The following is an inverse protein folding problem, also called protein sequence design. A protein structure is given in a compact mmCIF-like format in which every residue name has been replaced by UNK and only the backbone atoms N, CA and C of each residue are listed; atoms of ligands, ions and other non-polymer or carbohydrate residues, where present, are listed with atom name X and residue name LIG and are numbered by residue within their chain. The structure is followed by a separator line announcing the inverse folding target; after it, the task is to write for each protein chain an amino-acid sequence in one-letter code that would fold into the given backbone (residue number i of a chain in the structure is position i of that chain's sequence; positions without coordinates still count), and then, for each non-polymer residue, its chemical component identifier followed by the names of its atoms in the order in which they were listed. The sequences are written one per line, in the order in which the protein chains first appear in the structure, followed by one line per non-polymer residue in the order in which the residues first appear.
data_IF_566800361239
#
_entry.id   IF_566800361239
#
_cell.length_a   1.000
_cell.length_b   1.000
_cell.length_c   1.000
_cell.angle_alpha   90.00
_cell.angle_beta   90.00
_cell.angle_gamma   90.00
#
_symmetry.space_group_name_H-M   'P 1'
#
loop_
_entity.id
_entity.type
_entity.pdbx_description
1 polymer ?
#
# COMPACT_ATOMS: atom_id res chain seq x y z
N UNK A 1 17.40 -29.85 5.03
CA UNK A 1 18.55 -28.47 5.09
C UNK A 1 17.54 -27.02 4.78
N UNK A 2 17.31 -26.12 6.06
CA UNK A 2 16.49 -25.08 6.11
C UNK A 2 16.59 -24.06 5.16
N UNK A 3 16.16 -23.63 4.15
CA UNK A 3 16.23 -22.54 3.21
C UNK A 3 15.41 -21.18 4.26
N UNK A 4 16.79 -20.53 4.88
CA UNK A 4 16.27 -19.17 5.14
C UNK A 4 16.43 -18.25 4.87
N UNK A 5 14.97 -17.56 4.23
CA UNK A 5 14.88 -16.61 3.32
C UNK A 5 16.05 -15.36 3.84
N UNK A 6 16.93 -14.63 3.12
CA UNK A 6 18.26 -14.11 3.75
C UNK A 6 17.24 -12.58 3.64
N UNK A 7 17.03 -12.21 5.36
CA UNK A 7 16.57 -11.06 5.49
C UNK A 7 17.86 -9.83 5.76
N UNK A 8 17.28 -8.83 5.09
CA UNK A 8 18.25 -7.37 5.43
C UNK A 8 17.42 -6.77 5.96
N UNK A 9 18.06 -5.92 7.04
CA UNK A 9 17.21 -5.11 7.93
C UNK A 9 18.04 -3.43 7.10
N UNK A 10 17.19 -2.91 6.41
CA UNK A 10 17.51 -1.76 6.19
C UNK A 10 17.55 -0.65 6.93
N UNK A 11 18.85 0.01 7.58
CA UNK A 11 18.86 0.57 8.46
C UNK A 11 18.53 2.43 7.69
N UNK A 12 17.53 3.07 7.94
CA UNK A 12 17.06 4.12 6.92
C UNK A 12 18.12 5.06 7.87
N UNK A 13 19.16 5.85 6.41
CA UNK A 13 19.93 7.36 6.50
C UNK A 13 19.49 8.79 6.56
N UNK A 14 19.69 9.38 7.67
CA UNK A 14 19.74 10.71 8.04
C UNK A 14 18.12 11.51 8.27
N UNK A 15 16.75 10.82 7.41
CA UNK A 15 15.88 11.70 7.82
C UNK A 15 14.85 10.46 8.26
N UNK A 16 14.42 9.70 8.45
CA UNK A 16 13.95 7.97 9.29
C UNK A 16 15.00 7.98 10.42
N UNK A 17 14.10 7.79 11.93
CA UNK A 17 15.13 7.31 12.97
C UNK A 17 14.51 6.05 12.88
N UNK A 18 14.76 5.15 13.31
CA UNK A 18 14.67 3.64 13.29
C UNK A 18 15.22 2.85 12.11
N UNK A 19 14.58 2.04 12.44
CA UNK A 19 14.74 0.18 11.13
C UNK A 19 13.45 0.24 10.60
N UNK A 20 13.73 -0.85 9.33
CA UNK A 20 12.32 -0.68 8.54
C UNK A 20 12.91 -2.21 7.74
N UNK A 21 12.18 -3.09 8.06
CA UNK A 21 12.13 -4.39 7.13
C UNK A 21 11.33 -4.51 6.23
N UNK A 22 11.63 -4.62 5.27
CA UNK A 22 10.67 -5.80 3.83
C UNK A 22 11.21 -6.54 3.23
N UNK A 23 9.87 -7.50 3.46
CA UNK A 23 10.40 -8.35 2.72
C UNK A 23 8.68 -9.62 2.07
N UNK A 24 8.74 -10.41 0.90
CA UNK A 24 8.01 -11.37 0.37
C UNK A 24 8.09 -12.28 0.93
N UNK A 25 6.79 -12.82 1.36
CA UNK A 25 7.30 -14.40 2.08
C UNK A 25 7.50 -15.44 0.86
N UNK A 26 7.82 -16.62 0.90
CA UNK A 26 7.85 -17.67 0.02
C UNK A 26 6.49 -18.41 -0.34
N UNK A 27 6.53 -18.45 -1.46
CA UNK A 27 4.71 -18.94 -1.64
C UNK A 27 3.99 -17.95 -1.93
N UNK A 28 3.80 -17.08 -1.31
CA UNK A 28 3.10 -15.10 -1.28
C UNK A 28 3.74 -14.24 -1.86
N UNK A 29 3.81 -14.36 -3.07
CA UNK A 29 5.39 -13.24 -3.92
C UNK A 29 4.60 -11.42 -3.96
N UNK A 30 3.17 -12.03 -4.13
CA UNK A 30 2.17 -11.16 -4.25
C UNK A 30 1.77 -10.19 -3.28
N UNK A 31 2.08 -10.32 -2.15
CA UNK A 31 2.39 -10.07 -0.77
C UNK A 31 3.80 -9.28 0.05
N UNK A 32 3.53 -8.23 0.35
CA UNK A 32 4.64 -7.24 1.01
C UNK A 32 4.20 -7.38 2.73
N UNK A 33 5.51 -7.90 3.63
CA UNK A 33 5.39 -7.60 4.72
C UNK A 33 6.36 -6.52 5.14
N UNK A 34 6.29 -5.83 6.34
CA UNK A 34 7.61 -4.94 6.92
C UNK A 34 6.76 -5.10 8.15
N UNK A 35 8.23 -4.65 9.33
CA UNK A 35 7.96 -4.46 10.63
C UNK A 35 9.19 -2.91 10.33
N UNK A 36 8.15 -2.34 11.09
CA UNK A 36 8.98 -0.61 11.52
C UNK A 36 9.28 -0.87 13.58
N UNK A 37 10.50 -0.35 13.42
CA UNK A 37 11.19 -0.50 14.84
C UNK A 37 11.29 0.93 15.27
N UNK A 38 11.15 1.49 16.11
CA UNK A 38 10.91 3.13 16.55
C UNK A 38 11.40 3.10 14.66
N UNK A 39 10.44 3.81 13.85
CA UNK A 39 10.65 3.67 12.90
C UNK A 39 9.70 5.52 12.80
N UNK A 40 10.64 6.26 11.90
CA UNK A 40 9.83 7.84 11.62
C UNK A 40 10.06 8.31 10.35
N UNK A 41 8.70 8.12 9.30
CA UNK A 41 9.05 8.78 8.69
C UNK A 41 7.75 9.24 8.58
N UNK A 42 7.30 10.67 7.75
CA UNK A 42 5.95 11.07 7.77
C UNK A 42 4.89 10.49 6.01
N UNK A 43 4.63 10.08 6.23
CA UNK A 43 3.83 9.71 4.55
C UNK A 43 2.94 10.71 4.48
N UNK A 44 3.12 11.36 3.21
CA UNK A 44 2.32 12.36 2.67
C UNK A 44 0.78 11.55 2.17
N UNK A 45 0.24 12.35 2.12
CA UNK A 45 -1.17 12.16 0.66
C UNK A 45 -0.75 11.79 -0.27
N UNK A 46 -0.83 9.68 -0.33
CA UNK A 46 -0.91 9.01 -1.26
C UNK A 46 -2.23 7.94 -1.38
N UNK A 47 -2.29 7.04 -1.86
CA UNK A 47 -3.21 5.77 -1.61
C UNK A 47 -2.56 4.60 -2.22
N UNK A 48 -2.84 3.19 -2.80
CA UNK A 48 -2.00 2.27 -3.18
C UNK A 48 -3.53 1.41 -3.87
N UNK A 49 -2.75 0.71 -4.26
CA UNK A 49 -3.62 -0.42 -5.13
C UNK A 49 -4.11 -1.51 -3.99
N UNK A 50 -3.28 -2.11 -3.29
CA UNK A 50 -3.14 -3.23 -2.21
C UNK A 50 -3.80 -2.38 -1.49
N UNK A 51 -4.31 -3.48 -0.40
CA UNK A 51 -5.38 -4.03 0.57
C UNK A 51 -4.17 -3.83 1.66
N UNK A 52 -3.98 -2.69 2.27
CA UNK A 52 -3.22 -2.49 3.84
C UNK A 52 -3.40 -2.65 5.16
N UNK A 53 -2.50 -3.59 5.76
CA UNK A 53 -3.28 -3.67 7.27
C UNK A 53 -1.78 -2.96 8.33
N UNK A 54 -2.16 -2.35 9.16
CA UNK A 54 -0.81 -2.16 9.69
C UNK A 54 -1.29 -2.47 11.39
N UNK A 55 -0.61 -3.50 12.35
CA UNK A 55 -0.57 -3.17 13.40
C UNK A 55 0.02 -2.42 14.39
N UNK A 56 0.19 -1.59 15.37
CA UNK A 56 0.96 -0.69 16.07
C UNK A 56 1.16 -1.52 17.55
N UNK A 57 2.91 -1.27 17.34
CA UNK A 57 2.87 -2.62 18.33
C UNK A 57 3.67 -1.59 19.37
N UNK A 58 4.02 -0.60 18.99
CA UNK A 58 4.72 0.51 20.00
C UNK A 58 4.57 1.95 19.47
N UNK A 59 4.73 3.24 20.31
CA UNK A 59 4.81 4.43 19.47
C UNK A 59 3.07 4.86 19.28
N UNK A 60 3.15 5.66 18.78
CA UNK A 60 2.18 6.02 18.22
C UNK A 60 2.04 6.43 16.82
N UNK A 61 0.74 7.16 16.28
CA UNK A 61 0.90 7.73 14.86
C UNK A 61 -0.58 8.56 14.51
N UNK A 62 -0.87 9.40 13.74
CA UNK A 62 -1.85 10.00 13.50
C UNK A 62 -1.98 9.18 11.67
N UNK A 63 -3.19 8.64 11.61
CA UNK A 63 -3.60 8.23 9.99
C UNK A 63 -4.34 9.64 10.03
N UNK A 64 -4.73 9.76 8.84
CA UNK A 64 -5.86 10.91 8.22
C UNK A 64 -6.51 10.00 6.95
N UNK A 65 -7.91 10.01 7.09
CA UNK A 65 -7.99 9.45 5.69
C UNK A 65 -9.99 10.09 5.47
N UNK A 66 -10.47 10.53 4.73
CA UNK A 66 -11.75 10.84 4.72
C UNK A 66 -11.77 12.22 4.86
N UNK A 67 -11.09 13.13 5.15
CA UNK A 67 -10.69 14.03 6.49
C UNK A 67 -10.76 14.63 7.34
N UNK A 68 -11.22 12.88 7.99
CA UNK A 68 -10.52 12.59 10.01
C UNK A 68 -9.09 11.98 9.66
N UNK A 69 -8.90 12.80 11.04
CA UNK A 69 -7.73 12.18 11.83
C UNK A 69 -7.90 11.28 12.54
N UNK A 70 -7.34 9.69 12.59
CA UNK A 70 -7.81 8.66 13.79
C UNK A 70 -5.78 8.63 14.22
N UNK A 71 -5.75 9.10 15.80
CA UNK A 71 -4.51 8.30 16.35
C UNK A 71 -4.96 6.85 16.89
N UNK A 72 -3.63 6.13 16.08
CA UNK A 72 -3.69 4.50 16.57
C UNK A 72 -2.12 4.82 17.23
N UNK A 73 -2.41 4.16 18.64
CA UNK A 73 -1.73 3.72 19.91
C UNK A 73 -1.28 2.35 19.48
N UNK A 74 -0.16 1.37 20.45
CA UNK A 74 -0.17 0.16 20.55
C UNK A 74 -1.43 -0.51 20.97
N UNK A 75 -2.06 -1.56 20.18
CA UNK A 75 -3.38 -2.16 20.63
C UNK A 75 -3.79 -2.10 19.05
N UNK A 76 -3.75 -0.66 18.64
CA UNK A 76 -4.58 -0.51 17.44
C UNK A 76 -4.22 -1.30 16.23
N UNK A 77 -5.23 -1.68 15.03
CA UNK A 77 -5.36 -1.99 13.96
C UNK A 77 -5.15 -1.35 12.77
N UNK A 78 -4.47 -0.41 11.93
CA UNK A 78 -5.21 0.41 10.76
C UNK A 78 -5.65 -0.66 10.13
N UNK A 79 -6.66 -0.09 8.70
CA UNK A 79 -6.95 -1.24 8.01
C UNK A 79 -7.44 0.03 6.46
N UNK A 80 -6.69 0.05 5.73
CA UNK A 80 -6.96 1.43 4.53
C UNK A 80 -7.37 0.50 3.18
N UNK A 81 -8.38 0.71 2.63
CA UNK A 81 -8.81 -0.03 1.81
C UNK A 81 -8.20 0.32 -0.07
N UNK A 82 -7.97 -0.83 -0.60
CA UNK A 82 -7.21 -0.04 -2.33
C UNK A 82 -7.83 1.46 -2.64
N UNK A 83 -7.10 1.88 -3.02
CA UNK A 83 -7.52 3.31 -3.62
C UNK A 83 -7.82 4.31 -2.79
N UNK A 84 -7.95 4.86 -1.16
CA UNK A 84 -8.57 5.57 -0.10
C UNK A 84 -7.28 6.49 0.29
N UNK A 85 -7.51 7.71 -0.56
CA UNK A 85 -6.33 8.36 -0.18
C UNK A 85 -6.30 8.74 1.59
N UNK A 86 -4.95 8.69 1.95
CA UNK A 86 -4.42 8.22 3.44
C UNK A 86 -2.85 9.26 3.25
N UNK A 87 -3.17 9.93 4.54
CA UNK A 87 -1.29 10.06 4.95
C UNK A 87 -1.46 9.58 6.28
N UNK A 88 -0.11 9.11 6.66
CA UNK A 88 0.63 9.27 8.19
C UNK A 88 1.37 10.22 8.61
N UNK A 89 1.89 10.45 9.79
CA UNK A 89 2.53 11.10 10.48
C UNK A 89 2.87 10.16 12.32
N UNK A 90 3.55 10.38 12.77
CA UNK A 90 3.98 9.89 14.07
C UNK A 90 4.52 11.00 15.17
N UNK A 91 4.12 10.51 15.91
CA UNK A 91 4.92 11.20 17.25
C UNK A 91 5.98 11.40 17.21
N UNK A 92 6.57 12.32 18.26
CA UNK A 92 8.04 12.34 18.47
C UNK A 92 8.46 10.63 19.19
N UNK A 93 9.58 10.27 18.77
CA UNK A 93 10.18 8.53 19.10
C UNK A 93 9.56 7.37 18.37
N UNK A 94 8.48 8.13 16.92
CA UNK A 94 8.05 7.26 15.95
C UNK A 94 7.71 6.02 16.30
N UNK A 95 6.84 5.02 15.67
CA UNK A 95 5.87 3.84 16.13
C UNK A 95 7.00 2.75 15.80
N UNK A 96 6.47 1.36 16.16
CA UNK A 96 6.88 0.48 15.99
C UNK A 96 5.47 -0.38 15.39
N UNK A 97 6.14 -0.95 14.50
CA UNK A 97 4.28 -1.32 13.64
C UNK A 97 5.10 -3.33 12.80
N UNK A 98 3.66 -3.47 12.37
CA UNK A 98 3.74 -4.43 11.73
C UNK A 98 2.96 -4.52 10.62
N UNK A 99 2.99 -4.50 9.38
CA UNK A 99 2.32 -4.43 8.28
C UNK A 99 2.27 -5.22 7.18
N UNK A 100 0.51 -5.49 6.13
CA UNK A 100 0.90 -6.57 4.81
C UNK A 100 0.54 -5.44 4.06
N UNK A 101 0.96 -5.71 2.97
CA UNK A 101 -0.08 -5.23 1.58
C UNK A 101 0.07 -6.21 0.83
N UNK A 102 -0.96 -6.17 0.03
CA UNK A 102 -1.77 -7.51 -0.32
C UNK A 102 -2.43 -7.07 -1.57
N UNK A 103 -2.38 -7.56 -2.74
CA UNK A 103 -3.73 -7.33 -4.07
C UNK A 103 -4.92 -7.22 -3.55
N UNK A 104 -5.54 -6.61 -3.95
CA UNK A 104 -7.13 -6.89 -3.85
C UNK A 104 -7.80 -8.38 -4.00
N UNK A 105 -6.96 -8.71 -5.72
CA UNK A 105 -7.82 -10.06 -6.06
C UNK A 105 -7.34 -10.90 -4.83
N UNK A 106 -6.24 -11.23 -4.74
CA UNK A 106 -5.71 -11.96 -3.59
C UNK A 106 -6.99 -12.05 -2.08
N UNK A 107 -7.76 -10.92 -1.71
CA UNK A 107 -8.44 -10.61 -0.54
C UNK A 107 -9.77 -11.12 -1.09
N UNK A 108 -10.13 -10.78 -2.19
CA UNK A 108 -11.62 -11.28 -3.32
C UNK A 108 -11.57 -12.84 -3.46
N UNK A 109 -10.62 -13.26 -4.36
CA UNK A 109 -10.59 -14.90 -4.44
C UNK A 109 -10.90 -15.83 -2.87
N UNK A 110 -9.89 -14.99 -1.84
CA UNK A 110 -9.75 -15.78 -0.68
C UNK A 110 -11.48 -15.32 0.39
N UNK A 111 -11.99 -14.40 -0.32
CA UNK A 111 -13.56 -13.36 0.59
C UNK A 111 -14.78 -14.67 -0.39
N UNK A 112 -14.20 -14.60 -1.63
CA UNK A 112 -15.40 -15.92 -2.55
C UNK A 112 -15.14 -17.01 -1.72
N UNK A 113 -13.95 -17.56 -1.38
CA UNK A 113 -13.94 -19.07 -1.25
C UNK A 113 -14.90 -19.33 0.03
N UNK A 114 -14.64 -18.19 0.60
CA UNK A 114 -15.27 -18.63 2.62
C UNK A 114 -16.88 -18.40 2.03
N UNK A 115 -17.46 -17.67 1.34
CA UNK A 115 -18.58 -17.27 1.01
C UNK A 115 -19.33 -17.84 0.23
N UNK A 116 -18.68 -18.97 -0.58
CA UNK A 116 -19.64 -19.91 -0.98
C UNK A 116 -19.89 -18.98 -2.52
N UNK A 117 -19.22 -17.68 -2.80
CA UNK A 117 -19.76 -17.17 -4.23
C UNK A 117 -20.77 -15.87 -4.05
N UNK A 118 -21.15 -15.69 -2.35
CA UNK A 118 -21.75 -14.54 -1.70
C UNK A 118 -20.57 -13.52 -1.99
N UNK A 119 -20.16 -12.79 -3.76
CA UNK A 119 -19.12 -11.89 -3.05
C UNK A 119 -20.24 -10.57 -3.51
N UNK A 120 -21.12 -10.56 -2.02
CA UNK A 120 -21.15 -8.92 -1.62
C UNK A 120 -20.15 -8.32 -0.65
N UNK A 121 -18.71 -8.56 -1.63
CA UNK A 121 -17.96 -7.97 -0.68
C UNK A 121 -17.84 -6.42 -1.18
N UNK A 122 -19.03 -5.74 -0.39
CA UNK A 122 -19.58 -4.20 -0.49
C UNK A 122 -17.66 -3.92 -0.16
N UNK A 123 -17.47 -2.41 -0.30
CA UNK A 123 -16.41 -1.72 -0.79
C UNK A 123 -16.08 -1.64 1.30
N UNK A 124 -14.92 -2.18 1.11
CA UNK A 124 -14.37 -1.98 2.69
C UNK A 124 -14.01 -0.17 2.97
N UNK A 125 -14.02 -0.21 3.90
CA UNK A 125 -14.20 1.44 4.29
C UNK A 125 -12.74 0.78 5.31
N UNK A 126 -11.93 2.29 4.47
CA UNK A 126 -10.45 2.18 6.09
C UNK A 126 -11.31 2.42 7.60
N UNK A 127 -10.25 1.52 8.75
CA UNK A 127 -10.78 1.97 9.94
C UNK A 127 -9.83 1.87 10.60
N UNK A 128 -9.72 2.52 11.70
CA UNK A 128 -8.62 2.12 13.10
C UNK A 128 -9.73 1.05 13.88
N UNK A 129 -9.03 -0.59 14.07
CA UNK A 129 -9.76 -1.56 14.83
C UNK A 129 -8.42 -1.70 16.02
N UNK A 130 -9.46 -2.15 17.24
CA UNK A 130 -8.94 -1.90 18.37
C UNK A 130 -9.75 -3.07 18.99
N UNK A 131 -9.63 -4.41 18.21
CA UNK A 131 -9.74 -5.65 18.52
C UNK A 131 -8.95 -6.57 18.90
N UNK A 132 -8.41 -6.97 20.42
CA UNK A 132 -7.07 -7.56 20.86
C UNK A 132 -6.89 -9.03 20.38
N UNK A 133 -8.29 -9.32 20.03
CA UNK A 133 -8.29 -10.81 19.44
C UNK A 133 -8.01 -10.63 17.49
N UNK A 134 -8.31 -9.66 17.04
CA UNK A 134 -7.91 -9.39 16.10
C UNK A 134 -6.47 -9.02 16.01
N UNK A 135 -5.81 -8.19 17.18
CA UNK A 135 -4.62 -7.68 16.97
C UNK A 135 -3.85 -9.35 16.86
N UNK A 136 -3.84 -10.19 18.09
CA UNK A 136 -3.22 -11.34 18.30
C UNK A 136 -3.37 -12.35 16.94
N UNK A 137 -4.20 -12.28 16.40
CA UNK A 137 -4.02 -13.21 14.94
C UNK A 137 -3.61 -12.48 13.94
N UNK A 138 -2.97 -11.19 13.88
CA UNK A 138 -2.71 -10.73 13.13
C UNK A 138 -1.09 -10.79 13.32
N UNK A 139 -0.63 -10.44 14.25
CA UNK A 139 1.00 -10.57 15.10
C UNK A 139 1.20 -12.46 15.31
N UNK A 140 0.31 -12.83 15.17
CA UNK A 140 0.77 -14.67 14.67
C UNK A 140 0.73 -14.98 13.63
N UNK A 141 -0.31 -14.51 12.65
CA UNK A 141 -0.13 -14.42 10.86
C UNK A 141 1.56 -14.05 11.22
N UNK A 142 1.71 -12.68 11.11
CA UNK A 142 2.72 -12.10 10.56
C UNK A 142 4.19 -12.67 11.22
N UNK A 143 4.15 -13.09 12.33
CA UNK A 143 5.50 -13.58 12.90
C UNK A 143 5.74 -14.85 12.22
N UNK A 144 4.53 -15.94 11.95
CA UNK A 144 4.96 -17.27 11.04
C UNK A 144 5.61 -16.81 10.38
N UNK A 145 5.68 -16.10 9.18
CA UNK A 145 6.04 -15.88 7.85
C UNK A 145 7.75 -15.46 8.34
N UNK A 146 8.24 -15.03 9.82
CA UNK A 146 9.65 -14.91 10.03
C UNK A 146 10.35 -15.96 10.39
N UNK A 147 9.70 -17.48 10.38
CA UNK A 147 10.41 -18.72 10.94
C UNK A 147 9.93 -19.45 9.89
N UNK A 148 10.63 -20.61 10.47
CA UNK A 148 10.66 -21.47 9.52
C UNK A 148 9.65 -22.06 10.11
N UNK A 149 8.00 -22.73 9.16
CA UNK A 149 6.63 -23.09 9.22
C UNK A 149 6.62 -24.39 8.37
N UNK A 150 5.95 -25.11 8.72
CA UNK A 150 5.15 -25.96 7.69
C UNK A 150 4.22 -25.42 6.60
N UNK A 151 3.88 -25.77 5.54
CA UNK A 151 2.57 -25.51 5.10
C UNK A 151 1.37 -25.55 5.37
N UNK A 152 1.26 -26.35 6.21
CA UNK A 152 -0.23 -26.33 6.71
C UNK A 152 -0.42 -25.41 8.03
N UNK A 153 0.68 -25.51 8.57
CA UNK A 153 0.50 -24.41 9.86
C UNK A 153 0.21 -22.89 8.98
N UNK A 154 0.99 -22.67 8.19
CA UNK A 154 0.86 -21.53 7.41
C UNK A 154 -0.39 -21.16 6.56
N UNK A 155 -0.98 -22.65 6.18
CA UNK A 155 -2.00 -22.23 5.66
C UNK A 155 -3.33 -22.01 6.47
N UNK A 156 -3.43 -22.37 7.73
CA UNK A 156 -4.59 -22.68 8.87
C UNK A 156 -4.60 -21.30 9.33
N UNK A 157 -2.88 -20.52 10.04
CA UNK A 157 -2.98 -19.55 10.63
C UNK A 157 -3.37 -18.48 9.72
N UNK A 158 -3.28 -18.43 7.89
CA UNK A 158 -3.71 -17.68 6.75
C UNK A 158 -5.60 -18.02 6.55
N UNK A 159 -5.97 -19.02 6.71
CA UNK A 159 -7.32 -19.07 6.65
C UNK A 159 -8.36 -18.24 7.74
N UNK A 160 -7.08 -18.76 9.29
CA UNK A 160 -7.62 -18.00 10.13
C UNK A 160 -7.22 -16.26 10.59
N UNK A 161 -6.55 -15.89 10.12
CA UNK A 161 -6.32 -14.53 9.54
C UNK A 161 -7.75 -13.85 9.05
N UNK A 162 -7.65 -14.50 7.89
CA UNK A 162 -8.36 -14.06 6.63
C UNK A 162 -10.17 -14.06 7.20
N UNK A 163 -10.36 -15.05 7.58
CA UNK A 163 -11.64 -14.86 8.39
C UNK A 163 -12.29 -14.26 9.34
N UNK A 164 -11.04 -13.76 10.20
CA UNK A 164 -11.38 -12.27 11.52
C UNK A 164 -11.28 -11.24 10.20
N UNK A 165 -10.60 -11.20 9.18
CA UNK A 165 -10.05 -9.96 8.78
C UNK A 165 -11.43 -9.38 7.93
N UNK A 166 -11.86 -10.65 7.58
CA UNK A 166 -13.61 -9.98 7.01
C UNK A 166 -14.13 -10.09 7.94
N UNK A 167 -14.42 -10.37 8.93
CA UNK A 167 -15.75 -10.21 9.84
C UNK A 167 -15.58 -8.67 10.30
N UNK A 168 -14.23 -8.11 10.45
CA UNK A 168 -13.96 -7.05 10.75
C UNK A 168 -14.10 -5.52 10.08
N UNK A 169 -13.79 -5.84 8.58
CA UNK A 169 -14.06 -4.96 7.49
C UNK A 169 -15.27 -4.96 6.61
N UNK A 170 -16.57 -6.13 6.95
CA UNK A 170 -17.37 -6.39 6.61
C UNK A 170 -18.49 -5.49 7.26
N UNK A 171 -19.38 -4.99 6.10
CA UNK A 171 -20.32 -4.38 6.76
C UNK A 171 -21.67 -4.58 6.15
N UNK A 172 -22.28 -4.86 7.06
CA UNK A 172 -23.99 -5.53 6.50
C UNK A 172 -24.93 -4.83 6.10
N UNK A 173 -24.43 -3.41 6.40
CA UNK A 173 -25.55 -2.48 5.78
C UNK A 173 -24.65 -1.89 4.20
N UNK A 174 -23.98 -2.30 3.31
CA UNK A 174 -23.42 -1.68 2.22
C UNK A 174 -24.50 -1.63 1.45
N UNK A 175 -25.03 0.18 1.00
CA UNK A 175 -25.63 0.20 0.05
C UNK A 175 -24.26 0.83 -0.52
N UNK A 176 -24.43 0.59 -1.97
CA UNK A 176 -23.36 1.69 -3.27
C UNK A 176 -24.41 2.71 -3.42
N UNK A 177 -22.94 3.67 -3.58
CA UNK A 177 -23.40 5.11 -3.62
C UNK A 177 -23.47 5.03 -4.85
N UNK A 178 -24.54 5.95 -5.18
CA UNK A 178 -24.99 6.77 -6.19
C UNK A 178 -24.49 7.29 -6.78
N UNK A 179 -23.56 7.00 -8.12
CA UNK A 179 -22.11 7.89 -8.65
C UNK A 179 -22.80 8.70 -8.87
N UNK A 180 -22.40 10.00 -8.85
CA UNK A 180 -22.58 11.83 -8.98
C UNK A 180 -22.01 11.39 -10.43
N UNK A 181 -22.95 12.55 -10.99
CA UNK A 181 -22.24 12.96 -12.60
C UNK A 181 -20.66 13.69 -12.35
N UNK A 182 -19.68 14.14 -11.03
CA UNK A 182 -18.86 14.26 -10.71
C UNK A 182 -18.02 12.98 -10.19
N UNK A 183 -18.45 12.49 -9.87
CA UNK A 183 -17.61 11.30 -9.97
C UNK A 183 -17.25 10.40 -10.94
N UNK A 184 -18.34 10.23 -12.38
CA UNK A 184 -17.91 9.78 -13.31
C UNK A 184 -17.11 10.66 -14.13
N UNK A 185 -16.86 11.87 -14.17
CA UNK A 185 -16.52 12.99 -14.69
C UNK A 185 -14.26 12.91 -13.93
N UNK A 186 -14.38 12.88 -12.96
CA UNK A 186 -13.29 12.22 -12.24
C UNK A 186 -12.44 11.12 -12.29
N UNK A 187 -13.33 10.31 -12.90
CA UNK A 187 -13.07 8.25 -13.05
C UNK A 187 -12.35 8.76 -14.46
N UNK A 188 -13.16 9.30 -15.53
CA UNK A 188 -12.26 9.35 -16.49
C UNK A 188 -11.13 10.07 -16.60
N UNK A 189 -11.05 10.71 -15.88
CA UNK A 189 -9.63 11.96 -15.43
C UNK A 189 -8.46 11.17 -15.13
N UNK A 190 -9.06 10.07 -14.11
CA UNK A 190 -7.95 9.12 -13.54
C UNK A 190 -7.81 8.09 -14.59
N UNK A 191 -9.12 7.55 -15.19
CA UNK A 191 -8.74 6.47 -16.38
C UNK A 191 -7.40 7.33 -17.24
N UNK A 192 -7.55 8.41 -17.68
CA UNK A 192 -6.96 9.29 -18.61
C UNK A 192 -5.68 9.44 -18.34
N UNK A 193 -5.07 9.70 -16.88
CA UNK A 193 -3.70 9.55 -16.58
C UNK A 193 -3.29 8.46 -15.92
N UNK A 194 -4.05 7.06 -15.73
CA UNK A 194 -3.64 5.50 -16.07
C UNK A 194 -2.75 5.56 -17.30
N UNK A 195 -3.58 6.04 -17.95
CA UNK A 195 -3.00 5.85 -19.60
C UNK A 195 -2.12 6.81 -19.80
N UNK A 196 -1.75 7.78 -19.33
CA UNK A 196 -0.78 8.84 -19.63
C UNK A 196 0.23 9.47 -18.76
N UNK A 197 0.01 8.38 -17.26
CA UNK A 197 1.01 8.56 -16.47
C UNK A 197 2.43 9.16 -17.02
N UNK A 198 3.07 8.69 -17.65
CA UNK A 198 4.36 9.14 -17.99
C UNK A 198 4.80 10.13 -18.94
N UNK A 199 3.51 10.84 -19.58
CA UNK A 199 3.33 12.17 -20.14
C UNK A 199 3.19 12.86 -19.45
N UNK A 200 3.55 14.52 -19.90
CA UNK A 200 3.04 15.95 -19.50
C UNK A 200 1.68 15.89 -19.82
N UNK A 201 0.68 16.06 -18.54
CA UNK A 201 -0.33 15.80 -19.07
C UNK A 201 -0.86 17.77 -18.23
N UNK A 202 -1.89 18.27 -19.08
CA UNK A 202 -2.13 19.80 -18.20
C UNK A 202 -3.42 19.53 -17.64
N UNK A 203 -3.44 20.71 -16.72
CA UNK A 203 -5.25 20.34 -16.04
C UNK A 203 -6.25 20.75 -16.83
N UNK A 204 -5.85 21.60 -18.31
CA UNK A 204 -6.94 21.59 -19.63
C UNK A 204 -7.01 20.38 -20.13
N UNK A 205 -6.03 19.56 -20.39
CA UNK A 205 -6.52 18.00 -20.67
C UNK A 205 -7.41 17.26 -19.62
N UNK A 206 -7.26 17.37 -18.54
CA UNK A 206 -7.67 16.83 -17.92
C UNK A 206 -9.46 17.33 -17.85
N UNK A 207 -9.30 18.48 -17.35
CA UNK A 207 -10.80 19.40 -17.64
C UNK A 207 -11.92 18.83 -18.82
N UNK A 208 -10.57 18.92 -19.88
CA UNK A 208 -11.37 18.55 -20.90
C UNK A 208 -12.07 17.15 -21.01
N UNK A 209 -11.34 16.02 -20.22
CA UNK A 209 -11.89 14.64 -20.63
C UNK A 209 -12.94 14.52 -19.46
N UNK A 210 -13.44 15.24 -18.39
CA UNK A 210 -14.46 15.71 -17.74
C UNK A 210 -15.34 16.77 -17.68
N UNK A 211 -15.36 17.08 -19.02
CA UNK A 211 -16.31 17.99 -19.03
C UNK A 211 -16.43 19.29 -18.59
N UNK A 212 -15.56 19.84 -17.86
CA UNK A 212 -15.65 20.97 -16.69
C UNK A 212 -14.65 22.19 -17.27
N UNK A 213 -14.34 23.05 -16.44
CA UNK A 213 -13.62 24.18 -16.45
C UNK A 213 -12.54 24.00 -15.76
N UNK A 214 -11.12 23.82 -15.75
CA UNK A 214 -10.03 23.98 -15.23
C UNK A 214 -10.29 24.18 -13.63
N UNK A 215 -10.99 25.24 -13.39
CA UNK A 215 -10.88 25.84 -11.94
C UNK A 215 -12.44 24.78 -11.41
N UNK A 216 -13.03 24.26 -12.14
CA UNK A 216 -14.00 23.36 -11.84
C UNK A 216 -13.52 22.22 -11.48
N UNK A 217 -12.99 21.61 -12.65
CA UNK A 217 -12.25 20.40 -12.30
C UNK A 217 -11.34 19.95 -11.18
N UNK A 218 -10.29 20.95 -10.95
CA UNK A 218 -9.60 20.94 -9.99
C UNK A 218 -10.12 20.67 -8.31
N UNK A 219 -11.05 21.45 -8.30
CA UNK A 219 -12.00 21.43 -6.95
C UNK A 219 -12.16 19.91 -6.76
N UNK A 220 -13.02 19.29 -7.98
CA UNK A 220 -14.08 18.24 -7.47
C UNK A 220 -12.98 17.39 -7.55
N UNK A 221 -11.69 17.13 -8.54
CA UNK A 221 -10.61 16.33 -8.43
C UNK A 221 -10.23 16.20 -7.13
N UNK A 222 -9.66 17.64 -6.40
CA UNK A 222 -9.43 17.11 -4.85
C UNK A 222 -9.93 17.03 -3.97
N UNK A 223 -11.76 17.02 -4.03
CA UNK A 223 -12.61 16.72 -3.10
C UNK A 223 -12.64 14.96 -3.21
N UNK A 224 -12.37 14.08 -4.60
CA UNK A 224 -12.96 13.62 -4.27
C UNK A 224 -11.83 12.33 -4.04
N UNK A 225 -10.91 12.75 -5.11
CA UNK A 225 -9.43 11.89 -4.95
C UNK A 225 -8.81 12.14 -3.59
N UNK A 226 -8.59 13.15 -2.68
CA UNK A 226 -8.11 13.79 -1.43
C UNK A 226 -6.85 14.35 -1.80
N UNK A 227 -6.35 14.36 -3.03
CA UNK A 227 -5.63 15.27 -3.61
C UNK A 227 -5.23 15.55 -5.02
N UNK A 228 -4.25 16.75 -5.14
CA UNK A 228 -4.53 17.37 -6.42
C UNK A 228 -3.92 16.84 -7.87
N UNK A 229 -5.06 16.93 -9.19
CA UNK A 229 -4.06 16.10 -10.14
C UNK A 229 -2.61 15.72 -10.43
N UNK A 230 -1.86 16.81 -10.23
CA UNK A 230 -0.37 16.94 -10.24
C UNK A 230 0.43 15.43 -9.11
N UNK A 231 -0.28 15.88 -7.61
CA UNK A 231 0.35 15.05 -6.81
C UNK A 231 -0.22 13.59 -7.23
N UNK A 232 -1.46 13.11 -7.74
CA UNK A 232 -2.24 12.30 -8.11
C UNK A 232 -1.02 11.38 -9.47
N UNK A 233 -0.95 12.40 -10.12
CA UNK A 233 -0.04 12.02 -11.42
C UNK A 233 1.26 11.23 -10.95
N UNK A 234 1.93 11.83 -9.92
CA UNK A 234 3.60 11.83 -9.18
C UNK A 234 3.18 10.05 -8.82
N UNK A 235 1.78 10.08 -7.87
CA UNK A 235 1.62 9.24 -7.27
C UNK A 235 1.82 7.46 -8.24
N UNK A 236 1.14 7.75 -9.15
CA UNK A 236 0.97 6.69 -10.17
C UNK A 236 2.29 6.15 -10.95
N UNK A 237 3.04 7.20 -11.20
CA UNK A 237 4.22 7.43 -11.39
C UNK A 237 5.28 6.64 -10.90
N UNK A 238 5.23 6.78 -8.98
CA UNK A 238 6.08 5.79 -8.62
C UNK A 238 5.61 4.38 -8.02
N UNK A 239 4.05 4.38 -7.99
CA UNK A 239 3.51 3.17 -8.50
C UNK A 239 3.83 2.08 -9.33
N UNK A 240 4.25 2.43 -10.59
CA UNK A 240 4.26 2.16 -12.11
C UNK A 240 6.08 1.63 -12.18
N UNK A 241 6.79 3.15 -11.35
CA UNK A 241 8.18 3.06 -10.79
C UNK A 241 8.15 1.27 -9.66
N UNK A 242 7.54 1.61 -8.98
CA UNK A 242 7.76 -0.20 -7.89
C UNK A 242 7.73 -1.15 -8.94
N UNK A 243 6.97 -1.19 -9.69
CA UNK A 243 6.68 -2.41 -10.59
C UNK A 243 7.55 -3.16 -11.43
N UNK A 244 8.10 -1.77 -11.85
CA UNK A 244 9.45 -2.02 -12.75
C UNK A 244 10.66 -2.21 -12.24
N UNK A 245 10.83 -1.99 -10.73
CA UNK A 245 11.87 -2.26 -10.40
C UNK A 245 11.96 -3.82 -9.29
N UNK A 246 10.60 -4.38 -9.15
CA UNK A 246 10.61 -5.81 -9.29
C UNK A 246 11.14 -6.23 -9.96
N UNK A 247 11.39 -6.18 -11.68
CA UNK A 247 12.00 -6.75 -12.95
C UNK A 247 13.10 -6.66 -12.54
N UNK A 248 13.89 -5.70 -11.90
CA UNK A 248 15.20 -5.87 -11.96
C UNK A 248 15.52 -4.57 -12.92
N UNK A 249 14.79 -3.87 -13.71
CA UNK A 249 15.49 -2.76 -14.25
C UNK A 249 16.08 -1.77 -14.15
N UNK A 250 17.15 -1.38 -14.76
CA UNK A 250 18.30 -0.17 -13.93
C UNK A 250 17.29 0.96 -13.74
N UNK A 251 17.40 1.75 -12.32
CA UNK A 251 16.75 2.99 -12.00
C UNK A 251 16.55 3.80 -13.01
N UNK A 252 17.22 4.67 -13.42
CA UNK A 252 18.00 5.25 -14.31
C UNK A 252 16.94 5.17 -15.55
N UNK A 253 16.41 4.07 -16.39
CA UNK A 253 15.97 3.17 -17.36
C UNK A 253 14.76 3.41 -16.75
N UNK A 254 13.98 2.98 -15.69
CA UNK A 254 12.78 3.01 -14.75
C UNK A 254 12.36 4.87 -14.82
N UNK A 255 12.89 5.53 -14.26
CA UNK A 255 13.29 6.80 -14.35
C UNK A 255 12.21 7.50 -15.60
N UNK A 256 12.89 7.44 -16.61
CA UNK A 256 12.58 7.21 -17.93
C UNK A 256 11.38 7.01 -18.51
N UNK A 257 11.65 5.48 -17.87
CA UNK A 257 10.10 5.10 -18.63
C UNK A 257 8.66 5.54 -17.49
N UNK A 258 8.57 5.66 -16.56
CA UNK A 258 7.75 6.70 -15.87
C UNK A 258 7.95 8.16 -15.65
N UNK A 259 8.54 8.48 -17.03
CA UNK A 259 8.20 9.87 -16.84
C UNK A 259 8.75 10.96 -16.10
N UNK A 260 9.74 10.69 -14.84
CA UNK A 260 10.86 11.11 -14.00
C UNK A 260 11.63 11.72 -15.03
N UNK A 261 12.04 12.96 -14.65
CA UNK A 261 13.37 13.94 -15.50
C UNK A 261 14.65 12.88 -15.39
N UNK A 262 15.01 12.50 -14.41
CA UNK A 262 16.10 11.76 -14.14
C UNK A 262 16.00 11.14 -12.76
N UNK A 263 16.67 10.02 -12.53
CA UNK A 263 16.91 9.06 -11.45
C UNK A 263 17.04 10.32 -10.23
N UNK A 264 16.98 10.46 -9.60
CA UNK A 264 17.43 12.16 -8.59
C UNK A 264 16.14 12.41 -8.67
N UNK A 265 15.27 12.87 -9.68
CA UNK A 265 13.91 13.32 -9.07
C UNK A 265 12.82 12.09 -9.12
N UNK A 266 12.98 10.90 -9.61
CA UNK A 266 12.72 9.00 -8.77
C UNK A 266 12.70 9.49 -7.89
N UNK A 267 14.23 9.07 -7.19
CA UNK A 267 14.46 8.92 -5.75
C UNK A 267 14.20 9.50 -5.11
N UNK A 268 13.65 10.99 -5.14
CA UNK A 268 13.36 12.25 -4.48
C UNK A 268 11.71 11.31 -4.35
N UNK A 269 11.04 11.33 -5.04
CA UNK A 269 9.28 10.93 -4.92
C UNK A 269 9.67 9.41 -4.84
N UNK A 270 9.88 8.29 -5.09
CA UNK A 270 10.16 7.46 -4.24
C UNK A 270 9.92 7.25 -2.89
N UNK A 271 11.50 7.91 -2.45
CA UNK A 271 11.55 7.73 -1.01
C UNK A 271 10.30 8.40 -0.12
N UNK A 272 9.79 9.11 -0.62
CA UNK A 272 8.75 10.05 -0.03
C UNK A 272 7.72 9.13 0.31
N UNK A 273 6.97 8.88 -0.76
CA UNK A 273 5.83 7.59 -0.72
C UNK A 273 6.27 6.18 -0.38
N UNK A 274 7.22 5.62 -0.72
CA UNK A 274 7.94 4.65 0.03
C UNK A 274 8.69 4.23 1.18
N UNK A 275 9.35 5.25 1.56
CA UNK A 275 10.03 5.11 2.94
C UNK A 275 11.42 4.85 3.03
N UNK A 276 11.96 4.04 1.42
CA UNK A 276 13.17 3.34 1.25
C UNK A 276 13.30 4.15 -0.63
N UNK A 277 14.92 4.22 -0.57
CA UNK A 277 15.25 4.63 -1.98
C UNK A 277 14.67 3.54 -2.84
N UNK A 278 14.59 3.73 -4.64
CA UNK A 278 14.80 2.97 -5.67
C UNK A 278 15.46 2.06 -5.18
N UNK A 279 16.89 1.82 -5.03
CA UNK A 279 18.13 1.17 -4.63
C UNK A 279 17.81 0.38 -3.91
N UNK A 280 17.38 1.14 -2.71
CA UNK A 280 17.05 0.01 -1.31
C UNK A 280 16.04 -1.13 -1.65
N UNK A 281 15.03 -0.95 -2.48
CA UNK A 281 13.89 -1.55 -2.75
C UNK A 281 14.20 -2.26 -3.93
N UNK A 282 14.65 -2.38 -5.17
CA UNK A 282 15.32 -3.09 -6.15
C UNK A 282 16.24 -4.36 -5.68
N UNK A 283 17.10 -3.47 -4.82
CA UNK A 283 18.10 -4.61 -3.75
C UNK A 283 17.49 -5.61 -3.27
N UNK A 284 16.54 -5.62 -2.53
CA UNK A 284 15.27 -6.47 -1.72
C UNK A 284 14.92 -7.42 -3.07
N UNK A 285 14.22 -6.68 -4.02
CA UNK A 285 13.81 -7.72 -5.44
C UNK A 285 14.56 -8.49 -5.92
N UNK A 286 15.90 -8.45 -6.00
CA UNK A 286 16.88 -9.03 -6.69
C UNK A 286 17.47 -10.86 -5.84
N UNK A 287 16.79 -10.37 -4.42
CA UNK A 287 17.54 -11.90 -3.43
C UNK A 287 16.54 -12.68 -3.46
N UNK A 288 15.44 -12.77 -4.11
CA UNK A 288 14.30 -13.37 -4.53
C UNK A 288 14.44 -14.08 -5.54
N UNK A 289 14.61 -13.73 -6.70
CA UNK A 289 14.46 -13.86 -8.18
C UNK A 289 15.52 -14.81 -8.24
N UNK A 290 16.73 -14.78 -7.38
CA UNK A 290 18.25 -15.58 -7.41
C UNK A 290 18.03 -16.73 -7.05
N UNK A 291 17.34 -17.05 -6.01
CA UNK A 291 16.73 -18.73 -5.52
C UNK A 291 16.01 -19.26 -7.02
N UNK A 292 15.40 -18.52 -7.34
CA UNK A 292 14.86 -19.87 -8.82
C UNK A 292 15.47 -20.08 -9.64
N UNK A 293 16.96 -19.17 -10.41
CA UNK A 293 17.97 -19.43 -11.41
C UNK A 293 18.78 -20.57 -10.92
N UNK A 294 19.25 -20.74 -9.46
CA UNK A 294 20.07 -21.84 -8.87
C UNK A 294 19.11 -23.45 -8.68
N UNK A 295 17.79 -23.51 -9.30
CA UNK A 295 17.34 -25.05 -9.16
C UNK A 295 17.17 -25.31 -10.33
N UNK A 296 18.01 -25.19 -11.08
CA UNK A 296 18.02 -25.76 -12.63
C UNK A 296 19.30 -26.58 -12.93
#
# INVERSE_FOLDING_TARGET
MGNAAKERTLVGNASSAGKLKIWRPAGLESVELEVGTSFQHPYPRHWHEEFFVSAITGGAGVFQFRGTNYVAGPGSVAVIAPGEVHAHHDYEGGRSFRCIHMPWSFVADFASEITQGDTRLSIFQSRIITDEKFLRTFIRFHKLFEQPSTRLERDGVWVGFFARLLQQIGDSNFRMARVSRESVSVRRAQEFLGDHYNRQVSLSDLAAQANLTPYHFHRVFCRETGMPPHAYQIHLRVMRAKALLRKSLPIAHVASLTGFADQSHLTRHFRRFMGVTPAQYAGHSKNVQDLFVRSR
#
